data_IF_077748506479
#
_entry.id   IF_077748506479
#
_cell.length_a   1.000
_cell.length_b   1.000
_cell.length_c   1.000
_cell.angle_alpha   90.00
_cell.angle_beta   90.00
_cell.angle_gamma   90.00
#
_symmetry.space_group_name_H-M   'P 1'
#
loop_
_entity.id
_entity.type
_entity.pdbx_description
1 polymer ?
#
# COMPACT_ATOMS: atom_id res chain seq x y z
N UNK A 1 -0.67 23.60 -1.22
CA UNK A 1 -0.19 22.25 -0.89
C UNK A 1 0.37 21.38 -2.37
N UNK A 2 1.04 20.96 -2.25
CA UNK A 2 1.78 20.84 -3.86
C UNK A 2 2.58 19.67 -3.61
N UNK A 3 1.88 18.47 -3.00
CA UNK A 3 2.06 17.04 -3.01
C UNK A 3 0.82 16.18 -2.90
N UNK A 4 0.13 16.42 -2.24
CA UNK A 4 -1.28 15.39 -1.54
C UNK A 4 -2.46 15.83 -2.09
N UNK A 5 -2.43 17.19 -3.09
CA UNK A 5 -3.53 17.16 -3.71
C UNK A 5 -4.46 18.50 -2.88
N UNK A 6 -5.78 19.02 -3.48
CA UNK A 6 -6.76 19.40 -2.60
C UNK A 6 -7.47 18.02 -1.85
N UNK A 7 -7.99 18.68 -1.01
CA UNK A 7 -8.54 17.91 0.19
C UNK A 7 -7.34 16.39 0.06
N UNK A 8 -6.28 16.05 0.29
CA UNK A 8 -6.14 14.83 0.45
C UNK A 8 -6.18 13.54 -0.29
N UNK A 9 -6.56 14.32 -1.67
CA UNK A 9 -6.77 13.24 -2.99
C UNK A 9 -5.81 12.47 -3.68
N UNK A 10 -4.62 12.76 -3.78
CA UNK A 10 -3.41 12.72 -3.67
C UNK A 10 -2.92 13.37 -4.40
N UNK A 11 -1.58 13.53 -4.82
CA UNK A 11 -1.05 14.46 -6.39
C UNK A 11 0.17 13.45 -6.48
N UNK A 12 1.32 14.42 -7.28
CA UNK A 12 2.68 14.31 -7.65
C UNK A 12 3.75 15.70 -6.94
N UNK A 13 4.62 14.51 -7.07
CA UNK A 13 6.11 15.36 -6.67
C UNK A 13 6.76 15.57 -7.07
N UNK A 14 8.01 15.92 -7.73
CA UNK A 14 9.37 15.82 -7.85
C UNK A 14 10.07 15.19 -7.14
N UNK A 15 10.99 14.40 -7.85
CA UNK A 15 11.77 13.34 -7.18
C UNK A 15 13.29 13.29 -7.69
N UNK A 16 14.18 13.56 -7.09
CA UNK A 16 15.94 13.59 -7.71
C UNK A 16 15.98 12.35 -7.18
N UNK A 17 16.94 11.76 -8.44
CA UNK A 17 17.07 10.24 -8.25
C UNK A 17 18.55 9.89 -8.37
N UNK A 18 19.43 9.73 -7.53
CA UNK A 18 20.81 9.25 -7.24
C UNK A 18 21.44 8.15 -7.37
N UNK A 19 22.95 7.95 -7.45
CA UNK A 19 23.54 6.61 -7.77
C UNK A 19 24.36 6.28 -6.20
N UNK A 20 25.06 5.53 -6.20
CA UNK A 20 25.34 5.32 -4.91
C UNK A 20 26.27 5.78 -3.94
N UNK A 21 26.69 7.39 -4.64
CA UNK A 21 27.42 8.07 -4.38
C UNK A 21 26.51 8.87 -4.23
N UNK A 22 25.76 9.32 -4.71
CA UNK A 22 24.51 10.31 -4.26
C UNK A 22 24.65 11.52 -5.50
N UNK A 23 25.31 10.82 -6.57
CA UNK A 23 25.48 11.76 -7.93
C UNK A 23 24.16 12.17 -8.47
N UNK A 24 23.63 13.01 -9.20
CA UNK A 24 22.54 12.83 -10.26
C UNK A 24 22.70 11.73 -10.68
N UNK A 25 21.32 11.28 -10.88
CA UNK A 25 20.80 10.63 -12.45
C UNK A 25 20.04 10.67 -13.04
N UNK A 26 18.87 11.38 -12.36
CA UNK A 26 17.50 11.47 -13.34
C UNK A 26 16.71 12.30 -12.32
N UNK A 27 15.61 12.77 -12.67
CA UNK A 27 14.63 13.46 -12.21
C UNK A 27 13.12 12.28 -12.23
N UNK A 28 12.44 11.97 -11.63
CA UNK A 28 10.89 11.51 -11.84
C UNK A 28 10.28 12.26 -10.67
N UNK A 29 8.88 11.96 -11.64
CA UNK A 29 7.18 12.07 -11.27
C UNK A 29 6.73 11.23 -9.52
N UNK A 30 7.01 11.33 -8.69
CA UNK A 30 6.56 10.57 -7.25
C UNK A 30 5.32 10.93 -7.33
N UNK A 31 4.52 9.31 -7.29
CA UNK A 31 2.98 9.50 -6.91
C UNK A 31 3.14 9.60 -5.55
N UNK A 32 2.49 10.72 -5.04
CA UNK A 32 2.10 11.37 -3.62
C UNK A 32 0.28 10.57 -3.66
N UNK A 33 0.28 9.69 -2.00
CA UNK A 33 -0.65 8.88 -1.91
C UNK A 33 -1.70 9.90 -1.38
N UNK A 34 -3.01 9.34 -2.04
CA UNK A 34 -4.31 9.67 -1.22
C UNK A 34 -4.27 9.87 0.65
N UNK A 35 -4.78 11.11 1.24
CA UNK A 35 -4.15 10.85 2.45
C UNK A 35 -6.21 11.05 3.61
N UNK A 36 -6.81 10.62 1.97
CA UNK A 36 -8.07 11.19 2.98
C UNK A 36 -8.53 9.22 3.18
N UNK A 37 -8.09 8.39 3.16
CA UNK A 37 -7.67 7.03 4.35
C UNK A 37 -6.73 7.01 5.06
N UNK A 38 -5.93 7.41 5.31
CA UNK A 38 -4.56 7.51 5.96
C UNK A 38 -4.79 7.08 7.30
N UNK A 39 -5.60 7.19 7.84
CA UNK A 39 -5.93 7.23 9.30
C UNK A 39 -6.56 5.65 9.85
N UNK A 40 -7.06 5.52 8.66
CA UNK A 40 -7.49 3.75 8.44
C UNK A 40 -5.82 2.98 8.83
N UNK A 41 -4.95 3.35 7.67
CA UNK A 41 -3.80 2.60 7.59
C UNK A 41 -2.54 3.29 8.69
N UNK A 42 -2.46 4.26 9.23
CA UNK A 42 -1.25 4.80 9.90
C UNK A 42 -1.86 4.85 11.56
N UNK A 43 -1.71 4.76 12.53
CA UNK A 43 -1.73 5.53 14.11
C UNK A 43 -1.74 6.97 13.98
N UNK A 44 -2.38 7.54 14.77
CA UNK A 44 -2.21 9.55 15.00
C UNK A 44 -0.48 9.30 15.04
N UNK A 45 0.34 8.73 16.00
CA UNK A 45 1.47 8.59 16.33
C UNK A 45 2.16 8.18 15.60
N UNK A 46 1.90 7.07 14.35
CA UNK A 46 3.10 7.42 13.24
C UNK A 46 2.94 8.52 12.55
N UNK A 47 1.22 9.02 11.92
CA UNK A 47 1.54 10.24 11.54
C UNK A 47 2.34 11.82 11.71
N UNK A 48 2.07 11.58 13.20
CA UNK A 48 2.72 12.25 13.96
C UNK A 48 4.21 12.83 14.07
N UNK A 49 4.48 11.58 13.57
CA UNK A 49 6.02 10.98 13.47
C UNK A 49 6.72 11.25 11.97
N UNK A 50 5.83 10.76 11.43
CA UNK A 50 6.19 11.17 9.38
C UNK A 50 6.07 12.34 9.04
N UNK A 51 4.89 13.80 9.91
CA UNK A 51 4.77 14.80 9.96
C UNK A 51 6.26 15.54 10.39
N UNK A 52 6.52 14.99 11.88
CA UNK A 52 7.83 15.82 12.24
C UNK A 52 8.98 15.34 11.91
N UNK A 53 9.03 14.19 11.49
CA UNK A 53 10.73 13.58 10.71
C UNK A 53 10.84 13.57 9.56
N UNK A 54 9.64 13.78 8.16
CA UNK A 54 9.06 13.25 7.40
C UNK A 54 9.24 11.71 7.23
N UNK A 55 9.63 11.49 5.19
CA UNK A 55 9.97 10.10 5.29
C UNK A 55 10.96 9.58 4.22
N UNK A 56 12.12 9.36 5.21
CA UNK A 56 13.09 9.13 4.60
C UNK A 56 13.35 8.17 3.02
N UNK A 57 13.85 8.85 2.06
CA UNK A 57 13.77 7.92 1.10
C UNK A 57 12.40 7.99 -0.07
N UNK A 58 11.92 9.26 0.55
CA UNK A 58 10.79 9.65 -0.36
C UNK A 58 10.63 11.35 -0.53
N UNK A 59 9.61 12.38 -1.50
CA UNK A 59 10.16 13.21 -1.21
C UNK A 59 9.53 13.86 0.04
N UNK A 60 8.79 13.28 0.90
CA UNK A 60 7.75 13.90 2.49
C UNK A 60 9.31 14.46 3.27
N UNK A 61 9.46 15.72 3.10
CA UNK A 61 10.40 16.05 4.14
C UNK A 61 10.10 16.09 5.51
N UNK A 62 10.89 17.01 6.82
CA UNK A 62 10.39 16.92 8.08
C UNK A 62 9.80 18.11 8.03
N UNK A 63 8.11 18.35 8.44
CA UNK A 63 7.78 19.22 8.91
C UNK A 63 7.13 20.10 10.04
N UNK A 64 7.59 19.01 11.49
CA UNK A 64 8.44 19.36 12.58
C UNK A 64 9.34 20.34 12.70
N UNK A 65 9.50 20.87 13.76
CA UNK A 65 10.62 21.42 14.12
C UNK A 65 11.87 20.42 14.82
N UNK A 66 10.97 19.44 15.21
CA UNK A 66 12.35 18.37 15.74
C UNK A 66 12.68 17.77 14.47
N UNK A 67 12.15 17.43 13.70
CA UNK A 67 13.11 16.63 12.49
C UNK A 67 13.49 18.35 11.52
N UNK A 68 13.50 19.36 12.26
CA UNK A 68 14.39 20.66 11.20
C UNK A 68 13.24 21.22 10.31
N UNK A 69 12.24 21.11 10.13
CA UNK A 69 10.98 21.58 9.41
C UNK A 69 10.27 23.27 9.97
N UNK A 70 9.31 23.56 9.79
CA UNK A 70 8.68 24.97 9.92
C UNK A 70 7.83 24.83 11.29
N UNK A 71 7.21 23.92 11.56
CA UNK A 71 6.37 23.60 12.41
C UNK A 71 6.46 23.57 13.64
N UNK A 72 5.74 23.84 14.66
CA UNK A 72 5.44 23.42 15.95
C UNK A 72 4.91 22.52 16.46
N UNK A 73 4.93 21.78 17.53
CA UNK A 73 3.93 20.57 17.74
C UNK A 73 2.46 20.74 17.82
N UNK A 74 2.09 21.77 18.30
CA UNK A 74 0.78 22.66 18.20
C UNK A 74 0.26 22.63 16.91
N UNK A 75 1.44 22.99 15.64
CA UNK A 75 0.47 23.12 14.41
C UNK A 75 0.45 21.91 13.57
N UNK A 76 1.52 20.87 14.32
CA UNK A 76 1.73 19.78 13.71
C UNK A 76 0.43 18.69 14.14
N UNK A 77 -0.62 19.52 15.42
CA UNK A 77 -2.15 18.48 15.93
C UNK A 77 -2.85 19.60 15.18
N UNK A 78 -3.00 20.55 14.62
CA UNK A 78 -3.46 21.13 13.69
C UNK A 78 -4.12 20.25 12.50
N UNK A 79 -2.54 20.19 12.19
CA UNK A 79 -2.94 19.12 10.64
C UNK A 79 -3.28 18.05 10.99
N UNK A 80 -3.31 17.36 12.04
CA UNK A 80 -3.49 16.05 12.42
C UNK A 80 -4.56 15.71 12.26
N UNK A 81 -5.62 17.21 13.09
CA UNK A 81 -7.08 17.41 13.32
C UNK A 81 -8.22 17.61 12.01
N UNK A 82 -6.87 18.84 11.08
CA UNK A 82 -7.49 18.94 9.65
C UNK A 82 -7.68 17.21 8.69
N UNK A 83 -6.62 16.48 9.17
CA UNK A 83 -6.46 15.16 8.47
C UNK A 83 -7.84 14.04 8.92
N UNK A 84 -8.11 14.29 9.72
CA UNK A 84 -9.37 13.84 10.73
C UNK A 84 -10.14 14.30 9.77
N UNK A 85 -10.20 15.72 9.39
CA UNK A 85 -11.56 16.14 8.73
C UNK A 85 -11.81 15.45 7.60
N UNK A 86 -10.75 15.15 7.03
CA UNK A 86 -10.87 14.78 5.19
C UNK A 86 -10.97 13.50 5.15
N UNK A 87 -10.91 12.51 5.99
CA UNK A 87 -11.11 10.90 5.77
C UNK A 87 -12.39 10.57 5.40
N UNK A 88 -12.21 9.74 4.27
CA UNK A 88 -13.65 9.17 4.24
C UNK A 88 -14.19 8.32 5.32
N UNK A 89 -15.66 8.95 4.89
CA UNK A 89 -16.66 7.70 5.82
C UNK A 89 -16.18 5.84 5.79
N UNK A 90 -16.23 5.33 6.82
CA UNK A 90 -16.00 3.45 6.15
C UNK A 90 -16.57 3.12 5.23
N UNK A 91 -18.14 3.78 5.19
CA UNK A 91 -18.93 2.89 3.73
C UNK A 91 -18.59 3.67 2.68
N UNK A 92 -17.94 4.42 2.45
CA UNK A 92 -17.22 5.33 1.40
C UNK A 92 -15.79 5.09 0.77
N UNK A 93 -15.13 4.75 2.07
CA UNK A 93 -13.64 4.24 1.95
C UNK A 93 -13.90 2.50 1.07
N UNK A 94 -15.28 1.98 2.16
CA UNK A 94 -15.14 0.18 0.87
C UNK A 94 -15.57 0.53 -0.07
N UNK A 95 -16.42 1.63 -0.29
CA UNK A 95 -16.90 1.34 -1.96
C UNK A 95 -15.99 1.89 -3.03
N UNK A 96 -15.15 2.81 -2.76
CA UNK A 96 -14.26 2.82 -3.46
C UNK A 96 -13.23 1.91 -3.59
N UNK A 97 -13.02 0.76 -2.88
CA UNK A 97 -12.04 -0.41 -2.95
C UNK A 97 -12.84 -1.11 -3.52
N UNK A 98 -14.00 -1.59 -3.94
CA UNK A 98 -14.74 -2.39 -4.04
C UNK A 98 -15.28 -1.82 -5.64
N UNK A 99 -15.42 -0.74 -5.70
CA UNK A 99 -15.71 0.18 -7.49
C UNK A 99 -14.63 0.03 -8.34
N UNK A 100 -13.06 -0.09 -8.08
CA UNK A 100 -12.52 -0.38 -9.00
C UNK A 100 -12.49 -1.66 -9.06
N UNK A 101 -12.70 -3.05 -8.33
CA UNK A 101 -13.07 -4.26 -8.52
C UNK A 101 -14.27 -4.12 -9.30
N UNK A 102 -15.37 -4.23 -9.32
CA UNK A 102 -16.28 -3.95 -10.03
C UNK A 102 -16.91 -3.10 -11.11
N UNK A 103 -15.50 -1.83 -11.53
CA UNK A 103 -15.32 -1.81 -12.86
C UNK A 103 -14.37 -2.69 -13.77
N UNK A 104 -13.74 -3.22 -12.77
CA UNK A 104 -12.72 -4.17 -13.81
C UNK A 104 -13.12 -5.16 -14.22
N UNK A 105 -14.20 -5.98 -13.10
CA UNK A 105 -14.89 -7.18 -13.63
C UNK A 105 -16.11 -7.34 -12.56
N UNK A 106 -17.32 -6.95 -13.06
CA UNK A 106 -18.42 -7.31 -12.57
C UNK A 106 -18.98 -8.32 -12.04
N UNK A 107 -18.62 -9.25 -12.40
CA UNK A 107 -18.30 -11.02 -12.53
C UNK A 107 -17.51 -11.50 -11.22
N UNK A 108 -16.24 -10.87 -11.45
CA UNK A 108 -15.59 -11.26 -10.32
C UNK A 108 -16.13 -10.39 -8.72
N UNK A 109 -16.29 -9.28 -8.99
CA UNK A 109 -16.50 -8.08 -7.89
C UNK A 109 -17.93 -9.15 -7.38
N UNK A 110 -19.14 -9.91 -8.22
CA UNK A 110 -19.90 -10.13 -7.71
C UNK A 110 -19.58 -11.82 -6.67
N UNK A 111 -18.92 -12.39 -7.33
CA UNK A 111 -18.27 -13.54 -6.80
C UNK A 111 -17.35 -13.19 -5.51
N UNK A 112 -17.07 -12.05 -5.49
CA UNK A 112 -16.30 -11.08 -3.83
C UNK A 112 -17.25 -10.75 -2.95
N UNK A 113 -18.63 -10.28 -2.96
CA UNK A 113 -19.47 -10.61 -2.31
C UNK A 113 -19.97 -11.28 -2.19
N UNK A 114 -20.25 -12.41 -2.72
CA UNK A 114 -20.49 -13.33 -2.20
C UNK A 114 -20.43 -14.22 -1.13
N UNK A 115 -18.72 -14.33 -1.07
CA UNK A 115 -17.23 -14.39 -0.19
C UNK A 115 -17.59 -13.04 1.12
N UNK A 116 -17.85 -12.20 0.96
CA UNK A 116 -17.90 -11.40 1.94
C UNK A 116 -19.30 -11.80 2.75
N UNK A 117 -20.43 -12.06 1.69
CA UNK A 117 -21.60 -12.26 2.75
C UNK A 117 -22.06 -13.73 3.37
N UNK A 118 -20.97 -14.76 2.99
CA UNK A 118 -21.07 -15.75 3.31
C UNK A 118 -20.32 -15.89 4.65
N UNK A 119 -19.28 -14.72 4.97
CA UNK A 119 -18.34 -14.89 6.14
C UNK A 119 -18.84 -13.83 7.03
N UNK A 120 -19.86 -12.84 6.74
CA UNK A 120 -20.25 -11.85 7.82
C UNK A 120 -20.69 -11.99 9.26
N UNK A 121 -20.98 -13.32 9.57
CA UNK A 121 -20.64 -13.77 11.05
C UNK A 121 -19.50 -14.57 11.57
N UNK A 122 -18.47 -14.82 10.08
CA UNK A 122 -17.31 -15.51 10.38
C UNK A 122 -16.51 -14.29 11.25
N UNK A 123 -16.26 -14.53 12.50
CA UNK A 123 -15.56 -13.90 13.64
C UNK A 123 -14.16 -14.07 13.13
N UNK A 124 -13.18 -14.96 13.04
CA UNK A 124 -11.74 -15.00 12.79
C UNK A 124 -11.97 -15.80 11.52
N UNK A 125 -11.54 -14.51 10.25
CA UNK A 125 -11.02 -14.95 9.00
C UNK A 125 -9.82 -15.87 8.86
N UNK A 126 -9.02 -16.31 9.75
CA UNK A 126 -8.01 -17.45 10.18
C UNK A 126 -8.83 -18.79 9.93
N UNK A 127 -9.92 -19.22 10.50
CA UNK A 127 -10.65 -20.17 11.00
C UNK A 127 -10.98 -20.72 9.69
N UNK A 128 -11.07 -21.84 10.08
CA UNK A 128 -11.62 -22.96 8.95
C UNK A 128 -13.12 -22.88 8.17
N UNK A 129 -13.82 -22.12 9.10
CA UNK A 129 -15.19 -21.79 8.90
C UNK A 129 -14.97 -20.38 7.43
N UNK A 130 -13.88 -20.20 7.44
CA UNK A 130 -14.04 -18.86 6.42
C UNK A 130 -14.32 -19.14 4.73
N UNK A 131 -14.81 -18.62 4.42
CA UNK A 131 -14.89 -19.47 2.88
C UNK A 131 -14.50 -18.76 1.89
N UNK A 132 -12.86 -19.30 1.12
CA UNK A 132 -12.26 -18.07 0.44
C UNK A 132 -12.92 -18.33 -0.81
N UNK A 133 -12.56 -17.34 -1.74
CA UNK A 133 -13.05 -17.34 -2.95
C UNK A 133 -12.01 -18.31 -3.52
N UNK A 134 -12.44 -18.89 -4.86
CA UNK A 134 -11.45 -20.21 -5.85
C UNK A 134 -9.91 -19.20 -5.97
N UNK A 135 -8.80 -20.01 -6.13
CA UNK A 135 -7.83 -19.43 -6.17
C UNK A 135 -7.25 -19.04 -7.63
N UNK A 136 -7.78 -19.41 -8.75
CA UNK A 136 -8.07 -18.31 -9.81
C UNK A 136 -8.95 -16.82 -9.26
N UNK A 137 -9.39 -16.55 -8.84
CA UNK A 137 -10.42 -15.40 -8.16
C UNK A 137 -9.50 -14.85 -7.51
N UNK A 138 -8.63 -15.29 -6.52
CA UNK A 138 -8.04 -14.86 -5.38
C UNK A 138 -6.67 -14.52 -6.18
N UNK A 139 -6.27 -15.03 -7.37
CA UNK A 139 -5.23 -14.55 -8.07
C UNK A 139 -5.32 -13.26 -8.54
N UNK A 140 -6.21 -13.67 -9.48
CA UNK A 140 -7.42 -12.34 -10.14
C UNK A 140 -7.28 -11.09 -9.36
N UNK A 141 -7.93 -11.15 -8.48
CA UNK A 141 -8.35 -10.27 -7.30
C UNK A 141 -7.33 -9.54 -6.84
N UNK A 142 -6.52 -10.41 -6.29
CA UNK A 142 -5.17 -10.55 -5.42
C UNK A 142 -4.07 -9.35 -6.72
N UNK A 143 -4.13 -9.09 -7.66
CA UNK A 143 -3.67 -8.86 -8.97
C UNK A 143 -3.70 -7.59 -8.85
N UNK A 144 -5.29 -7.58 -9.25
CA UNK A 144 -6.14 -6.27 -9.38
C UNK A 144 -5.69 -4.92 -8.07
N UNK A 145 -5.98 -5.70 -7.22
CA UNK A 145 -5.95 -4.78 -5.71
C UNK A 145 -4.04 -4.80 -5.55
N UNK A 146 -2.98 -5.44 -5.91
CA UNK A 146 -1.63 -5.43 -5.89
C UNK A 146 -1.09 -3.99 -6.81
N UNK A 147 -1.72 -3.66 -8.11
CA UNK A 147 -1.76 -2.97 -8.78
C UNK A 147 -2.32 -1.91 -8.97
N UNK A 148 -3.07 -1.57 -8.11
CA UNK A 148 -4.45 -0.33 -7.79
C UNK A 148 -3.55 1.10 -8.22
N UNK A 149 -3.59 1.22 -9.85
CA UNK A 149 -3.05 2.67 -9.48
C UNK A 149 -4.43 3.75 -10.46
N UNK A 150 -5.45 3.46 -10.12
CA UNK A 150 -6.48 4.91 -9.99
C UNK A 150 -5.98 6.12 -8.88
N UNK A 151 -5.66 6.95 -9.68
CA UNK A 151 -5.06 8.41 -9.24
C UNK A 151 -6.05 8.80 -8.67
N UNK A 152 -7.25 8.68 -9.86
CA UNK A 152 -8.56 9.34 -10.10
C UNK A 152 -9.51 9.55 -8.80
N UNK A 153 -9.53 7.93 -9.00
CA UNK A 153 -10.47 7.25 -7.33
C UNK A 153 -9.99 7.66 -6.00
N UNK A 154 -8.63 7.88 -5.45
CA UNK A 154 -7.88 7.71 -4.24
C UNK A 154 -7.60 6.51 -3.73
N UNK A 155 -8.14 5.50 -4.65
CA UNK A 155 -7.64 3.79 -4.54
C UNK A 155 -6.30 3.86 -4.30
N UNK A 156 -5.60 4.44 -4.86
CA UNK A 156 -3.90 4.33 -5.11
C UNK A 156 -3.52 4.24 -3.30
N UNK A 157 -4.01 4.44 -2.28
CA UNK A 157 -3.56 4.27 -1.18
C UNK A 157 -3.43 2.59 -0.41
N UNK A 158 -4.13 2.11 -1.54
CA UNK A 158 -4.40 0.47 -1.31
C UNK A 158 -3.44 -0.31 -2.11
N UNK A 159 -2.34 0.65 -2.95
CA UNK A 159 -1.63 -0.44 -3.69
C UNK A 159 -0.41 -0.74 -2.84
N UNK A 160 -0.27 -2.30 -3.48
CA UNK A 160 1.07 -2.50 -2.61
C UNK A 160 2.15 -2.23 -3.60
N UNK A 161 1.93 -2.00 -5.32
CA UNK A 161 2.99 -2.27 -6.34
C UNK A 161 4.05 -1.11 -5.66
N UNK A 162 2.87 0.06 -5.21
CA UNK A 162 3.97 1.44 -4.87
C UNK A 162 5.06 1.87 -4.05
N UNK A 163 5.12 -0.14 -3.70
CA UNK A 163 6.36 0.05 -2.40
C UNK A 163 6.70 -1.31 -2.96
N UNK A 164 6.54 -2.25 -3.28
CA UNK A 164 7.08 -3.58 -3.66
C UNK A 164 7.67 -3.60 -4.60
N UNK A 165 7.23 -2.86 -6.10
CA UNK A 165 7.75 -2.47 -7.08
C UNK A 165 8.40 -1.88 -7.86
N UNK A 166 9.63 -1.81 -7.93
CA UNK A 166 10.64 -1.12 -8.48
C UNK A 166 9.94 -0.19 -9.39
N UNK A 167 10.36 1.19 -9.93
CA UNK A 167 9.68 2.10 -10.51
C UNK A 167 8.29 2.55 -9.98
N UNK A 168 7.56 1.41 -9.30
CA UNK A 168 6.22 2.16 -9.43
C UNK A 168 5.70 3.29 -8.20
N UNK A 169 6.77 3.52 -7.85
CA UNK A 169 6.40 4.78 -6.89
C UNK A 169 6.82 6.08 -8.08
N UNK A 170 7.37 5.76 -8.91
CA UNK A 170 7.31 7.02 -10.00
C UNK A 170 6.51 6.89 -11.25
N UNK A 171 5.30 5.81 -11.26
CA UNK A 171 4.62 5.72 -12.26
C UNK A 171 4.88 4.68 -13.32
N UNK A 172 6.36 3.98 -13.33
CA UNK A 172 7.01 3.63 -14.35
C UNK A 172 7.32 1.94 -13.38
N UNK A 173 6.25 0.98 -13.22
CA UNK A 173 6.54 -0.13 -12.61
C UNK A 173 7.50 -0.79 -13.81
N UNK A 174 8.11 -1.69 -13.11
CA UNK A 174 9.14 -2.92 -13.55
C UNK A 174 10.04 -2.13 -14.76
N UNK A 175 10.32 -0.51 -15.12
CA UNK A 175 10.93 0.10 -15.86
C UNK A 175 12.60 -0.24 -15.40
N UNK A 176 13.43 -0.07 -16.50
CA UNK A 176 14.74 -0.75 -15.89
C UNK A 176 15.88 0.47 -15.09
N UNK A 177 16.12 -0.52 -14.25
CA UNK A 177 17.10 -0.01 -12.72
C UNK A 177 18.18 1.27 -13.71
N UNK A 178 18.76 1.33 -14.78
CA UNK A 178 19.79 2.48 -15.03
C UNK A 178 18.78 3.59 -15.10
N UNK A 179 17.70 3.64 -15.25
CA UNK A 179 17.13 5.07 -15.44
C UNK A 179 16.25 5.26 -14.13
N UNK A 180 16.13 4.60 -13.25
CA UNK A 180 15.00 4.88 -11.76
C UNK A 180 15.29 3.84 -10.66
N UNK A 181 16.63 4.00 -10.49
CA UNK A 181 17.04 3.11 -9.08
C UNK A 181 16.56 1.80 -9.19
N UNK A 182 17.17 1.17 -8.54
CA UNK A 182 17.32 -0.16 -8.45
C UNK A 182 16.23 -0.64 -7.09
N UNK A 183 15.91 0.37 -6.80
CA UNK A 183 15.22 0.19 -5.42
C UNK A 183 13.77 0.26 -5.43
N UNK A 184 13.22 -0.40 -4.83
CA UNK A 184 11.53 -0.27 -4.23
C UNK A 184 11.49 -0.12 -2.94
N UNK A 185 10.71 0.83 -2.32
CA UNK A 185 10.72 1.17 -1.02
C UNK A 185 10.53 -0.16 0.35
N UNK A 186 10.10 -0.98 -0.22
CA UNK A 186 9.81 -2.06 0.79
C UNK A 186 10.35 -3.50 0.29
N UNK A 187 10.57 -4.38 0.76
CA UNK A 187 11.20 -5.43 0.51
C UNK A 187 10.09 -6.68 -0.59
N UNK A 188 11.26 -7.66 -1.31
CA UNK A 188 10.86 -8.39 -2.41
C UNK A 188 9.69 -9.02 -2.02
N UNK A 189 8.72 -9.67 -2.58
CA UNK A 189 7.69 -10.21 -2.33
C UNK A 189 7.97 -12.06 -3.08
N UNK A 190 8.48 -11.59 -3.69
CA UNK A 190 9.01 -12.95 -4.53
C UNK A 190 9.62 -13.64 -3.80
N UNK A 191 8.82 -14.94 -3.35
CA UNK A 191 9.30 -16.00 -2.36
C UNK A 191 9.37 -15.59 -0.62
N UNK A 192 7.89 -14.55 -0.73
CA UNK A 192 7.31 -14.64 0.85
C UNK A 192 7.38 -16.13 1.64
N UNK A 193 6.65 -17.10 0.80
CA UNK A 193 6.28 -18.44 1.27
C UNK A 193 7.94 -18.90 2.26
N UNK A 194 8.95 -18.30 2.01
CA UNK A 194 9.94 -18.97 2.48
C UNK A 194 10.29 -18.20 4.08
N UNK A 195 9.47 -16.63 3.96
CA UNK A 195 9.88 -16.33 5.15
C UNK A 195 8.37 -16.01 6.17
N UNK A 196 7.42 -16.38 5.37
CA UNK A 196 5.85 -16.29 6.41
C UNK A 196 4.93 -17.56 6.30
N UNK A 197 4.76 -18.27 7.09
CA UNK A 197 3.42 -18.70 7.02
C UNK A 197 2.03 -18.52 6.50
N UNK A 198 1.13 -18.95 5.67
CA UNK A 198 -0.01 -18.17 4.92
C UNK A 198 -0.88 -17.22 5.69
N UNK A 199 -0.79 -17.75 7.24
CA UNK A 199 -2.08 -17.07 7.99
C UNK A 199 -0.95 -16.23 9.18
N UNK A 200 0.46 -15.84 9.36
CA UNK A 200 1.32 -14.81 9.41
C UNK A 200 1.57 -13.79 8.20
N UNK A 201 1.31 -14.12 7.10
CA UNK A 201 1.30 -13.36 5.63
C UNK A 201 0.05 -12.40 6.20
N UNK A 202 -1.37 -13.09 6.05
CA UNK A 202 -2.30 -12.35 6.09
C UNK A 202 -2.34 -11.77 7.74
N UNK A 203 -2.23 -12.09 8.78
CA UNK A 203 -1.90 -11.09 9.57
C UNK A 203 -0.74 -10.04 9.32
N UNK A 204 0.27 -10.26 8.36
CA UNK A 204 0.32 -9.14 8.51
C UNK A 204 0.55 -7.90 7.69
N UNK A 205 -0.69 -8.09 6.34
CA UNK A 205 -1.19 -7.67 5.34
C UNK A 205 -2.25 -6.79 6.40
N UNK A 206 -3.70 -7.55 7.18
CA UNK A 206 -4.61 -6.98 7.78
C UNK A 206 -3.61 -5.80 8.86
N UNK A 207 -3.22 -6.21 9.92
CA UNK A 207 -2.52 -5.44 10.62
C UNK A 207 -1.02 -4.62 10.20
N UNK A 208 -0.29 -4.60 9.16
CA UNK A 208 0.59 -4.12 9.43
C UNK A 208 2.24 -4.86 10.64
N UNK A 209 3.26 -3.66 10.37
CA UNK A 209 3.97 -3.68 11.37
C UNK A 209 4.32 -2.13 12.09
N UNK A 210 4.61 -2.53 13.54
CA UNK A 210 4.95 -1.64 14.29
C UNK A 210 6.29 -1.41 14.33
N UNK A 211 7.08 -0.73 15.23
CA UNK A 211 8.32 -0.38 15.32
C UNK A 211 9.14 -1.02 16.33
N UNK A 212 10.22 -1.78 16.05
CA UNK A 212 10.99 -2.89 17.06
C UNK A 212 9.79 -3.98 17.36
N UNK A 213 8.94 -4.14 17.19
CA UNK A 213 7.96 -5.59 17.35
C UNK A 213 7.73 -6.08 16.65
N UNK A 214 7.82 -7.84 16.87
CA UNK A 214 8.60 -8.73 15.91
C UNK A 214 6.86 -9.62 15.42
N UNK A 215 7.51 -9.69 13.50
CA UNK A 215 6.29 -10.30 12.99
C UNK A 215 7.24 -11.44 12.46
N UNK A 216 6.02 -11.79 11.97
CA UNK A 216 6.47 -13.69 11.65
C UNK A 216 6.89 -14.55 12.61
N UNK A 217 8.43 -15.42 12.33
CA UNK A 217 9.24 -15.98 13.47
C UNK A 217 10.49 -15.26 13.72
N UNK A 218 11.18 -14.20 12.76
CA UNK A 218 12.38 -13.66 13.03
C UNK A 218 12.56 -12.19 12.60
N UNK A 219 11.29 -11.43 12.28
CA UNK A 219 11.32 -10.61 11.83
C UNK A 219 11.04 -9.13 12.66
N UNK A 220 11.49 -8.32 12.65
CA UNK A 220 11.04 -6.90 13.37
C UNK A 220 10.78 -6.07 12.35
N UNK A 221 9.63 -5.53 12.77
CA UNK A 221 8.74 -4.36 12.14
C UNK A 221 9.54 -2.70 12.50
N UNK A 222 9.41 -2.27 11.03
CA UNK A 222 9.87 -0.83 11.26
C UNK A 222 8.83 0.44 11.16
N UNK A 223 7.42 -0.28 11.47
CA UNK A 223 6.27 0.80 11.46
C UNK A 223 5.66 1.78 10.15
N UNK A 224 6.87 1.01 8.73
CA UNK A 224 6.50 1.51 7.43
C UNK A 224 5.45 0.73 6.81
N UNK A 225 5.34 -1.05 6.90
CA UNK A 225 4.35 -1.34 6.36
C UNK A 225 2.94 -1.17 7.33
N UNK A 226 1.98 -0.62 6.37
CA UNK A 226 0.92 0.02 7.33
C UNK A 226 -0.04 -1.29 7.69
N UNK A 227 -1.05 -1.38 8.06
CA UNK A 227 -2.12 -2.71 7.78
C UNK A 227 -3.04 -2.22 7.01
N UNK A 228 -3.69 -2.76 6.26
CA UNK A 228 -4.75 -2.37 5.38
C UNK A 228 -6.15 -3.05 6.17
N UNK A 229 -6.42 -4.27 7.08
CA UNK A 229 -7.65 -4.93 7.21
C UNK A 229 -8.20 -4.15 8.45
N UNK A 230 -7.29 -3.46 9.60
CA UNK A 230 -7.44 -3.34 10.88
C UNK A 230 -7.33 -1.84 10.71
N UNK A 231 -8.59 -1.00 11.71
CA UNK A 231 -8.39 0.63 11.66
C UNK A 231 -6.85 0.73 12.65
N UNK A 232 -6.20 1.13 12.15
CA UNK A 232 -5.26 1.49 13.41
C UNK A 232 -5.18 2.61 14.89
N UNK A 233 -6.67 3.20 14.92
CA UNK A 233 -7.00 4.17 15.40
C UNK A 233 -8.16 3.76 16.12
N UNK A 234 -8.61 2.12 15.80
CA UNK A 234 -9.75 1.40 16.30
C UNK A 234 -10.01 1.77 17.90
N UNK A 235 -8.97 1.97 18.55
CA UNK A 235 -9.35 1.69 20.41
C UNK A 235 -9.06 3.53 20.45
N UNK A 236 -9.28 4.31 19.97
CA UNK A 236 -9.87 5.84 20.44
C UNK A 236 -10.46 6.00 21.00
N UNK A 237 -11.11 5.56 22.82
CA UNK A 237 -12.04 5.17 23.65
C UNK A 237 -13.06 6.54 23.42
N UNK A 238 -12.44 7.64 23.02
CA UNK A 238 -12.93 9.01 22.44
C UNK A 238 -13.81 9.50 21.62
N UNK A 239 -13.67 8.48 20.32
CA UNK A 239 -13.65 9.00 19.19
C UNK A 239 -15.19 9.08 18.83
N UNK A 240 -15.26 10.45 18.74
CA UNK A 240 -16.55 11.01 18.01
C UNK A 240 -16.51 10.78 16.65
N UNK A 241 -15.81 10.44 16.08
CA UNK A 241 -15.69 10.43 14.04
C UNK A 241 -15.96 9.23 13.94
N UNK A 242 -16.51 8.06 14.40
CA UNK A 242 -17.09 6.90 14.25
C UNK A 242 -16.52 6.13 12.87
N UNK A 243 -14.74 6.23 12.99
CA UNK A 243 -14.26 5.54 11.70
C UNK A 243 -14.32 3.48 11.82
N UNK A 244 -14.96 3.29 13.08
CA UNK A 244 -15.07 1.79 13.16
C UNK A 244 -13.66 0.61 13.52
N UNK A 245 -14.02 -0.12 13.03
CA UNK A 245 -12.94 -1.21 13.57
C UNK A 245 -11.99 -1.76 12.57
N UNK A 246 -12.95 -1.31 11.44
CA UNK A 246 -12.58 -1.97 10.24
C UNK A 246 -11.57 -0.89 8.92
N UNK A 247 -10.20 -1.76 8.69
CA UNK A 247 -9.72 -0.75 7.35
C UNK A 247 -10.39 -0.59 6.33
N UNK A 248 -9.48 -0.18 5.18
CA UNK A 248 -9.34 -0.41 3.75
C UNK A 248 -10.28 -1.62 2.84
N UNK A 249 -9.32 -2.46 3.77
CA UNK A 249 -9.30 -4.26 2.92
C UNK A 249 -9.76 -5.08 3.68
N UNK A 250 -11.16 -5.88 2.91
CA UNK A 250 -11.98 -6.60 3.45
C UNK A 250 -10.99 -7.92 3.64
N UNK A 251 -11.52 -9.36 4.73
CA UNK A 251 -10.94 -10.49 4.94
C UNK A 251 -10.91 -10.92 3.20
N UNK A 252 -11.90 -11.00 2.62
CA UNK A 252 -11.43 -11.98 1.62
C UNK A 252 -10.53 -11.27 0.15
N UNK A 253 -10.51 -9.83 0.50
CA UNK A 253 -9.78 -8.93 -0.78
C UNK A 253 -8.24 -9.09 0.20
N UNK A 254 -8.09 -9.60 1.37
CA UNK A 254 -6.74 -10.07 1.65
C UNK A 254 -5.96 -11.05 1.74
N UNK A 255 -6.99 -11.94 1.51
CA UNK A 255 -6.58 -13.51 1.13
C UNK A 255 -6.38 -13.70 0.01
N UNK A 256 -6.90 -12.44 -0.99
CA UNK A 256 -6.68 -12.96 -2.38
C UNK A 256 -5.21 -12.24 -2.61
N UNK A 257 -4.97 -11.08 -1.86
CA UNK A 257 -3.82 -10.46 -2.11
C UNK A 257 -2.73 -11.51 -1.37
N UNK A 258 -2.70 -12.23 -0.24
CA UNK A 258 -1.93 -12.97 0.04
C UNK A 258 -1.75 -14.04 -0.91
N UNK A 259 -2.90 -14.74 -1.52
CA UNK A 259 -2.85 -15.88 -2.69
C UNK A 259 -1.84 -15.10 -4.02
N UNK A 260 -2.20 -14.13 -4.11
CA UNK A 260 -1.44 -13.63 -5.45
C UNK A 260 -0.18 -13.24 -5.27
N UNK A 261 0.39 -12.36 -4.16
CA UNK A 261 1.90 -12.59 -3.54
C UNK A 261 2.66 -13.37 -3.24
N UNK A 262 2.05 -14.99 -2.89
CA UNK A 262 2.53 -16.13 -2.64
C UNK A 262 2.59 -16.83 -3.72
N UNK A 263 2.38 -16.29 -4.93
CA UNK A 263 2.30 -16.69 -6.41
C UNK A 263 2.92 -15.83 -7.57
N UNK A 264 3.70 -14.76 -7.26
CA UNK A 264 4.82 -13.97 -7.87
C UNK A 264 5.58 -14.93 -8.88
N UNK A 265 6.58 -15.79 -7.93
CA UNK A 265 7.08 -16.53 -8.73
C UNK A 265 6.99 -17.12 -9.27
N UNK A 266 5.59 -17.49 -9.75
CA UNK A 266 5.11 -18.59 -10.71
C UNK A 266 4.43 -17.54 -11.99
N UNK A 267 4.14 -16.61 -11.55
CA UNK A 267 3.99 -15.16 -12.20
C UNK A 267 5.01 -14.89 -13.33
N UNK A 268 5.79 -14.58 -12.85
CA UNK A 268 7.04 -14.35 -13.23
C UNK A 268 8.06 -15.15 -14.33
N UNK A 269 7.45 -16.65 -14.39
CA UNK A 269 8.07 -17.48 -15.02
C UNK A 269 7.37 -17.27 -16.21
N UNK A 270 6.10 -16.36 -16.50
CA UNK A 270 5.93 -16.86 -18.12
C UNK A 270 6.77 -15.04 -18.51
N UNK A 271 7.51 -13.98 -17.67
CA UNK A 271 7.74 -13.66 -17.90
C UNK A 271 9.47 -13.09 -18.22
N UNK A 272 10.32 -14.21 -17.96
CA UNK A 272 11.86 -14.29 -17.71
C UNK A 272 12.15 -14.44 -19.66
N UNK A 273 11.11 -14.88 -20.70
CA UNK A 273 11.37 -14.90 -21.81
C UNK A 273 11.61 -13.70 -22.59
N UNK A 274 10.55 -12.68 -22.21
CA UNK A 274 10.77 -11.35 -22.79
C UNK A 274 11.81 -10.50 -22.41
N UNK A 275 12.24 -10.82 -21.02
CA UNK A 275 13.59 -9.88 -20.53
C UNK A 275 15.09 -10.22 -20.83
N UNK A 276 15.11 -11.21 -21.66
CA UNK A 276 16.50 -11.87 -21.75
C UNK A 276 16.44 -11.91 -23.80
N UNK A 277 15.04 -11.38 -24.20
CA UNK A 277 15.77 -11.29 -25.42
C UNK A 277 16.93 -9.96 -26.13
N UNK A 278 17.94 -10.07 -26.20
CA UNK A 278 19.21 -9.21 -26.51
C UNK A 278 18.75 -8.12 -27.85
N UNK A 279 18.66 -7.15 -27.14
CA UNK A 279 18.55 -6.12 -28.16
C UNK A 279 18.96 -5.95 -29.71
N UNK A 280 18.16 -6.49 -30.58
CA UNK A 280 19.19 -6.36 -31.52
C UNK A 280 20.11 -5.25 -32.42
N UNK A 281 21.16 -5.41 -32.33
CA UNK A 281 22.37 -4.64 -32.45
C UNK A 281 21.94 -4.77 -34.31
N UNK A 282 21.42 -3.04 -34.47
CA UNK A 282 21.49 -2.45 -35.51
C UNK A 282 22.40 -2.50 -36.24
N UNK A 283 23.08 -3.58 -37.39
CA UNK A 283 23.91 -3.24 -38.05
C UNK A 283 23.63 -2.89 -39.32
N UNK A 284 24.38 -0.98 -39.71
CA UNK A 284 24.26 -0.38 -40.94
C UNK A 284 25.66 -0.81 -41.51
N UNK A 285 25.27 -1.54 -42.22
CA UNK A 285 26.10 -0.65 -43.86
C UNK A 285 25.74 -1.42 -44.60
#
# INVERSE_FOLDING_TARGET
MNCHGPEGSGGVASYVITDENGNYLDTANWVAPALDTLLYRYSVDEVRYILTYGRPGTPMPAWGVKGGGPLTDQQIDNVIQYLWSVQLTPDEMRTQIDGVVKEADPALYARMMNARNANAEVADPLSDEFQRMSTEDEKYLGELLFSLNDSAAGANAASCARCHVPGASFGQPWATVAQIGKGRYAPNLVGIEDALTEKQHFNLVMNGTQDGKQYGANSTGSGKMPGFGVNANNGAADDVRQFGAEGMLSPEQVWAIVTYERNLSSARGGNVSALTAPADEKGGE
#
